data_IF_037572655061
#
_entry.id   IF_037572655061
#
_cell.length_a   1.000
_cell.length_b   1.000
_cell.length_c   1.000
_cell.angle_alpha   90.00
_cell.angle_beta   90.00
_cell.angle_gamma   90.00
#
_symmetry.space_group_name_H-M   'P 1'
#
loop_
_entity.id
_entity.type
_entity.pdbx_description
1 polymer ?
#
# COMPACT_ATOMS: atom_id res chain seq x y z
N UNK A 1 -16.04 24.87 12.10
CA UNK A 1 -16.80 26.11 11.97
C UNK A 1 -17.71 25.54 11.62
N UNK A 2 -17.97 24.58 10.21
CA UNK A 2 -19.17 24.24 9.53
C UNK A 2 -20.21 23.32 10.32
N UNK A 3 -19.72 22.97 11.18
CA UNK A 3 -20.28 22.38 12.21
C UNK A 3 -21.20 23.34 13.27
N UNK A 4 -20.68 24.27 13.40
CA UNK A 4 -20.68 25.92 14.10
C UNK A 4 -22.40 26.56 13.59
N UNK A 5 -22.30 26.90 12.32
CA UNK A 5 -22.94 27.03 11.06
C UNK A 5 -24.00 25.81 11.54
N UNK A 6 -24.39 25.27 11.24
CA UNK A 6 -25.50 24.35 11.08
C UNK A 6 -25.95 23.76 12.85
N UNK A 7 -25.32 24.63 13.73
CA UNK A 7 -26.00 24.33 14.97
C UNK A 7 -26.30 25.91 15.31
N UNK A 8 -26.12 26.59 14.57
CA UNK A 8 -27.05 28.50 14.43
C UNK A 8 -25.79 28.69 15.38
N UNK A 9 -24.98 28.54 15.57
CA UNK A 9 -24.55 29.06 16.82
C UNK A 9 -23.29 30.21 16.02
N UNK A 10 -23.22 30.11 14.98
CA UNK A 10 -22.56 31.08 13.86
C UNK A 10 -23.58 31.48 12.92
N UNK A 11 -24.10 32.70 12.18
CA UNK A 11 -25.16 33.12 11.24
C UNK A 11 -24.40 32.43 10.08
N UNK A 12 -23.19 33.12 9.78
CA UNK A 12 -22.28 32.13 8.62
C UNK A 12 -20.84 32.11 8.78
N UNK A 13 -20.16 31.22 7.55
CA UNK A 13 -18.72 30.71 7.66
C UNK A 13 -17.61 31.53 7.42
N UNK A 14 -17.12 32.52 8.10
CA UNK A 14 -16.19 33.42 7.34
C UNK A 14 -14.83 32.51 6.84
N UNK A 15 -14.72 32.00 7.06
CA UNK A 15 -13.88 30.90 6.01
C UNK A 15 -14.22 30.56 4.48
N UNK A 16 -15.30 30.99 4.74
CA UNK A 16 -16.25 30.03 3.06
C UNK A 16 -16.14 31.48 2.27
N UNK A 17 -15.44 32.86 2.53
CA UNK A 17 -15.28 33.81 1.79
C UNK A 17 -13.51 34.10 0.95
N UNK A 18 -12.79 32.74 1.72
CA UNK A 18 -11.29 32.69 1.49
C UNK A 18 -10.98 31.61 0.85
N UNK A 19 -10.23 31.83 -1.07
CA UNK A 19 -10.09 30.51 -1.34
C UNK A 19 -9.57 30.10 -0.99
N UNK A 20 -9.02 28.50 -0.90
CA UNK A 20 -8.44 28.29 -0.56
C UNK A 20 -6.86 27.89 -1.92
N UNK A 21 -5.66 28.36 -0.99
CA UNK A 21 -4.56 28.55 -1.50
C UNK A 21 -4.42 27.18 -2.47
N UNK A 22 -4.29 27.10 -3.89
CA UNK A 22 -4.15 26.12 -4.83
C UNK A 22 -2.66 25.56 -4.21
N UNK A 23 -3.01 24.24 -3.62
CA UNK A 23 -1.55 23.32 -2.93
C UNK A 23 -1.37 22.60 -4.36
N UNK A 24 -0.09 23.14 -4.23
CA UNK A 24 0.45 22.55 -5.12
C UNK A 24 0.92 21.09 -4.47
N UNK A 25 0.40 20.10 -6.10
CA UNK A 25 0.79 18.33 -5.21
C UNK A 25 1.71 18.11 -5.16
N UNK A 26 1.99 17.62 -3.88
CA UNK A 26 3.03 17.49 -3.10
C UNK A 26 3.22 16.24 -4.10
N UNK A 27 4.92 16.31 -4.66
CA UNK A 27 5.66 15.47 -4.76
C UNK A 27 5.51 14.23 -3.79
N UNK A 28 5.27 13.10 -4.28
CA UNK A 28 5.62 12.06 -3.31
C UNK A 28 7.16 11.16 -3.48
N UNK A 29 7.37 11.30 -2.57
CA UNK A 29 8.79 10.65 -2.29
C UNK A 29 8.65 9.20 -2.28
N UNK A 30 8.75 8.32 -3.35
CA UNK A 30 8.58 6.75 -3.76
C UNK A 30 10.06 6.63 -4.06
N UNK A 31 9.90 5.13 -3.26
CA UNK A 31 11.53 4.37 -3.62
C UNK A 31 11.00 3.59 -4.95
N UNK A 32 12.69 3.45 -6.46
CA UNK A 32 12.47 2.66 -6.94
C UNK A 32 12.47 0.85 -6.58
N UNK A 33 12.84 0.42 -7.55
CA UNK A 33 12.34 -1.27 -6.94
C UNK A 33 13.78 -1.76 -6.84
N UNK A 34 15.12 -1.43 -6.75
CA UNK A 34 16.36 -1.41 -6.50
C UNK A 34 16.73 -0.92 -5.07
N UNK A 35 15.77 0.57 -4.26
CA UNK A 35 15.92 0.88 -3.11
C UNK A 35 14.82 -0.11 -2.28
N UNK A 36 13.86 -0.60 -2.83
CA UNK A 36 13.42 -1.25 -1.90
C UNK A 36 13.66 -2.19 -1.51
N UNK A 37 13.88 -3.01 -2.53
CA UNK A 37 15.12 -4.44 -2.27
C UNK A 37 16.15 -4.34 -1.41
N UNK A 38 16.71 -3.18 -1.58
CA UNK A 38 18.12 -2.99 -0.84
C UNK A 38 16.90 -2.80 1.20
N UNK A 39 16.44 -1.75 1.26
CA UNK A 39 15.43 -1.67 2.46
C UNK A 39 15.58 -3.48 2.86
N UNK A 40 14.60 -4.05 2.31
CA UNK A 40 14.06 -5.32 2.38
C UNK A 40 15.04 -6.10 2.87
N UNK A 41 16.70 -6.05 2.49
CA UNK A 41 17.29 -6.70 2.78
C UNK A 41 17.68 -6.76 4.48
N UNK A 42 18.08 -5.29 4.25
CA UNK A 42 18.50 -4.54 5.74
C UNK A 42 17.13 -5.16 6.73
N UNK A 43 16.23 -4.65 6.71
CA UNK A 43 14.98 -4.84 7.18
C UNK A 43 14.34 -6.32 7.86
N UNK A 44 15.30 -7.29 7.04
CA UNK A 44 14.97 -8.75 7.35
C UNK A 44 15.72 -9.29 8.41
N UNK A 45 16.82 -8.24 9.08
CA UNK A 45 16.95 -8.65 10.65
C UNK A 45 16.30 -7.75 11.63
N UNK A 46 15.24 -7.28 11.15
CA UNK A 46 14.75 -6.39 11.81
C UNK A 46 13.59 -7.47 12.53
N UNK A 47 12.99 -8.03 14.10
CA UNK A 47 11.58 -7.99 14.62
C UNK A 47 10.43 -8.00 14.01
N UNK A 48 10.51 -6.40 13.30
CA UNK A 48 9.46 -5.98 12.60
C UNK A 48 9.52 -5.99 10.96
N UNK A 49 9.83 -7.25 10.78
CA UNK A 49 10.50 -7.18 9.01
C UNK A 49 8.95 -7.95 8.65
N UNK A 50 8.46 -8.15 8.70
CA UNK A 50 6.93 -8.56 7.95
C UNK A 50 5.92 -7.11 8.47
N UNK A 51 6.11 -6.14 8.79
CA UNK A 51 5.50 -4.56 8.99
C UNK A 51 5.68 -4.51 7.94
N UNK A 52 7.28 -4.49 7.30
CA UNK A 52 7.35 -4.08 6.07
C UNK A 52 7.31 -4.72 5.01
N UNK A 53 7.61 -6.04 4.97
CA UNK A 53 7.14 -6.75 4.06
C UNK A 53 5.89 -6.41 3.45
N UNK A 54 4.57 -6.94 4.67
CA UNK A 54 3.20 -6.53 3.80
C UNK A 54 3.26 -5.24 3.53
N UNK A 55 3.48 -4.31 3.89
CA UNK A 55 3.49 -2.51 3.36
C UNK A 55 3.64 -2.79 1.61
N UNK A 56 5.16 -2.84 1.86
CA UNK A 56 5.78 -3.12 0.39
C UNK A 56 5.01 -3.89 -0.78
N UNK A 57 4.28 -5.06 -0.13
CA UNK A 57 3.66 -6.11 -1.18
C UNK A 57 2.28 -5.83 -0.74
N UNK A 58 1.31 -5.68 -0.43
CA UNK A 58 -0.07 -5.42 -0.24
C UNK A 58 -0.30 -3.87 -0.66
N UNK A 59 0.69 -3.16 -0.14
CA UNK A 59 0.25 -1.33 -0.47
C UNK A 59 -1.13 -0.49 1.15
N UNK A 60 -0.54 -2.20 2.29
CA UNK A 60 -2.07 -1.64 3.54
C UNK A 60 -1.06 -0.74 4.39
N UNK A 61 -2.06 0.23 4.89
CA UNK A 61 -1.70 1.36 5.64
C UNK A 61 -1.22 0.42 7.15
N UNK A 62 -0.79 1.03 7.71
CA UNK A 62 0.25 1.03 9.06
C UNK A 62 -0.60 0.07 9.92
N UNK A 63 -1.76 0.84 10.11
CA UNK A 63 -2.63 0.73 11.29
C UNK A 63 -3.37 -0.87 10.57
N UNK A 64 -3.74 -0.85 9.66
CA UNK A 64 -4.38 -1.79 8.96
C UNK A 64 -3.43 -3.13 9.26
N UNK A 65 -1.66 -3.00 8.97
CA UNK A 65 -1.03 -4.21 9.32
C UNK A 65 -0.73 -4.73 10.66
N UNK A 66 -1.31 -3.19 11.46
CA UNK A 66 -0.57 -3.62 12.94
C UNK A 66 -2.09 -4.12 13.76
N UNK A 67 -3.42 -3.85 12.56
CA UNK A 67 -4.57 -4.37 13.14
C UNK A 67 -4.72 -5.98 12.73
N UNK A 68 -4.02 -6.64 11.94
CA UNK A 68 -4.43 -8.08 11.61
C UNK A 68 -4.13 -9.16 12.70
N UNK A 69 -5.14 -10.40 12.61
CA UNK A 69 -5.34 -11.47 13.75
C UNK A 69 -4.57 -12.08 12.52
N UNK A 70 -4.14 -13.59 13.24
CA UNK A 70 -3.74 -14.80 12.56
C UNK A 70 -4.87 -14.99 11.57
N UNK A 71 -5.74 -15.22 12.03
CA UNK A 71 -7.42 -15.57 10.79
C UNK A 71 -7.96 -15.13 10.26
N UNK A 72 -7.08 -13.37 9.78
CA UNK A 72 -7.41 -12.63 8.98
C UNK A 72 -6.72 -13.29 7.59
N UNK A 73 -5.55 -14.01 7.92
CA UNK A 73 -4.88 -14.28 7.05
C UNK A 73 -4.97 -15.70 6.77
N UNK A 74 -5.16 -15.92 4.66
CA UNK A 74 -5.26 -17.02 4.70
C UNK A 74 -3.93 -17.69 3.56
N UNK A 75 -3.41 -18.74 3.96
CA UNK A 75 -2.17 -18.76 3.38
C UNK A 75 -2.00 -19.82 2.33
N UNK A 76 -3.20 -20.78 2.21
CA UNK A 76 -3.89 -21.27 0.89
C UNK A 76 -4.34 -20.89 -0.27
N UNK A 77 -5.29 -19.96 0.31
CA UNK A 77 -5.79 -19.06 -0.71
C UNK A 77 -5.17 -17.88 -1.14
N UNK A 78 -3.83 -17.98 -0.63
CA UNK A 78 -2.91 -16.26 -0.37
C UNK A 78 -3.75 -15.07 -0.11
N UNK A 79 -4.38 -14.98 0.71
CA UNK A 79 -5.25 -13.73 1.25
C UNK A 79 -5.19 -13.23 2.29
N UNK A 80 -5.24 -11.78 2.56
CA UNK A 80 -5.05 -10.95 3.95
C UNK A 80 -6.90 -10.30 3.44
N UNK A 81 -7.76 -10.91 4.80
CA UNK A 81 -8.49 -9.90 4.84
C UNK A 81 -8.58 -8.90 5.98
N UNK A 82 -9.15 -7.49 5.68
CA UNK A 82 -8.96 -6.08 6.00
C UNK A 82 -9.90 -6.11 7.12
N UNK A 83 -9.89 -6.47 8.73
CA UNK A 83 -11.59 -6.38 9.30
C UNK A 83 -11.11 -5.18 10.40
N UNK A 84 -10.04 -5.26 10.52
CA UNK A 84 -9.46 -4.07 12.38
C UNK A 84 -8.63 -3.58 12.05
N UNK A 85 -8.32 -2.22 12.53
CA UNK A 85 -7.39 -0.87 12.33
C UNK A 85 -6.72 -0.32 13.91
N UNK A 86 -5.74 -0.87 13.95
CA UNK A 86 -4.69 0.06 14.74
C UNK A 86 -5.36 1.35 15.11
N UNK A 87 -5.68 2.09 15.99
CA UNK A 87 -5.61 2.91 16.42
C UNK A 87 -4.38 4.30 16.04
N UNK A 88 -4.10 5.36 15.31
CA UNK A 88 -3.12 6.04 15.47
C UNK A 88 -2.33 6.40 17.39
N UNK A 89 -3.27 6.47 18.23
CA UNK A 89 -2.78 6.54 19.31
C UNK A 89 -2.61 5.21 20.47
N UNK A 90 -1.95 4.33 19.42
CA UNK A 90 -2.14 3.07 20.10
C UNK A 90 -2.92 2.41 21.35
N UNK A 91 -3.66 3.15 21.79
CA UNK A 91 -4.89 2.75 22.43
C UNK A 91 -5.82 1.80 22.09
N UNK A 92 -5.85 1.18 21.53
CA UNK A 92 -7.00 -0.17 20.65
C UNK A 92 -7.33 0.06 19.76
N UNK A 93 -7.96 -1.09 19.22
CA UNK A 93 -8.69 -0.97 17.73
C UNK A 93 -9.57 -0.69 17.85
N UNK A 94 -10.24 -0.42 16.41
CA UNK A 94 -11.33 -0.06 15.97
C UNK A 94 -11.69 -1.41 14.58
N UNK A 95 -12.74 -1.76 15.55
CA UNK A 95 -13.14 -2.70 14.66
C UNK A 95 -14.40 -2.28 13.81
N UNK A 96 -14.66 -3.08 12.31
CA UNK A 96 -15.27 -2.39 10.99
C UNK A 96 -14.17 -0.72 10.46
N UNK A 97 -14.10 -0.91 9.16
CA UNK A 97 -13.74 0.27 8.84
C UNK A 97 -15.23 1.25 8.65
N UNK A 98 -15.79 2.37 8.80
CA UNK A 98 -17.00 2.95 9.18
C UNK A 98 -16.94 3.11 7.59
N UNK A 99 -18.38 2.04 7.06
CA UNK A 99 -18.92 1.66 5.56
C UNK A 99 -18.71 0.52 5.01
N UNK A 100 -19.87 0.05 4.69
CA UNK A 100 -19.78 -1.33 4.03
C UNK A 100 -18.84 -1.51 3.00
N UNK A 101 -18.20 -0.45 2.07
CA UNK A 101 -17.40 -0.66 1.45
C UNK A 101 -15.76 -1.00 1.82
N UNK A 102 -15.26 -1.45 2.88
CA UNK A 102 -14.52 -0.67 3.12
C UNK A 102 -13.39 -2.05 4.06
N UNK A 103 -14.58 -3.37 4.14
CA UNK A 103 -13.70 -4.48 4.62
C UNK A 103 -13.09 -5.08 2.69
N UNK A 104 -12.12 -5.03 2.87
CA UNK A 104 -11.25 -5.59 1.74
C UNK A 104 -10.25 -6.87 1.83
N UNK A 105 -10.20 -7.83 0.71
CA UNK A 105 -9.12 -8.93 1.01
C UNK A 105 -8.45 -8.18 -0.12
N UNK A 106 -6.92 -8.45 0.50
CA UNK A 106 -5.70 -8.27 -0.44
C UNK A 106 -4.86 -10.09 -0.94
N UNK A 107 -4.81 -9.81 -1.88
CA UNK A 107 -4.20 -10.85 -1.87
C UNK A 107 -2.52 -11.01 -2.27
N UNK A 108 -1.55 -12.05 -1.72
CA UNK A 108 0.09 -11.92 -1.81
C UNK A 108 0.64 -12.46 -2.55
N UNK A 109 1.97 -12.83 -2.86
CA UNK A 109 2.46 -13.24 -3.87
C UNK A 109 2.96 -14.89 -2.74
N UNK A 110 3.21 -16.01 -3.68
CA UNK A 110 3.42 -17.16 -3.23
C UNK A 110 4.84 -16.53 -2.25
N UNK A 111 6.00 -15.62 -3.08
CA UNK A 111 7.73 -15.64 -1.93
C UNK A 111 7.42 -14.82 -0.91
N UNK A 112 6.32 -14.27 -0.30
CA UNK A 112 6.29 -14.32 1.04
C UNK A 112 5.47 -15.13 2.15
N UNK A 113 4.83 -16.22 1.77
CA UNK A 113 4.57 -17.02 2.58
C UNK A 113 5.19 -17.66 3.06
N UNK A 114 6.71 -18.26 3.14
CA UNK A 114 7.60 -18.65 3.87
C UNK A 114 7.55 -17.69 5.81
N UNK A 115 7.68 -16.11 5.23
CA UNK A 115 7.35 -15.09 6.13
C UNK A 115 6.63 -15.18 6.71
N UNK A 116 5.26 -15.37 6.16
CA UNK A 116 4.21 -14.98 6.91
C UNK A 116 3.73 -16.43 7.86
N UNK A 117 4.11 -17.41 7.62
CA UNK A 117 4.56 -18.73 8.34
C UNK A 117 4.87 -18.64 9.36
N UNK A 118 6.14 -18.17 9.38
CA UNK A 118 7.23 -17.80 10.31
C UNK A 118 6.38 -16.95 11.15
N UNK A 119 5.85 -15.85 10.96
CA UNK A 119 4.89 -14.57 11.74
C UNK A 119 3.54 -15.26 12.31
N UNK A 120 3.44 -16.31 11.70
CA UNK A 120 2.03 -16.95 12.36
C UNK A 120 2.07 -18.13 13.51
N UNK A 121 3.70 -18.92 13.97
CA UNK A 121 4.04 -19.70 14.49
C UNK A 121 4.07 -19.09 15.99
N UNK A 122 3.38 -20.17 16.43
CA UNK A 122 3.11 -19.90 17.95
C UNK A 122 1.78 -19.26 18.39
N UNK A 123 1.52 -18.52 17.14
CA UNK A 123 0.16 -18.14 17.87
C UNK A 123 -1.30 -18.65 17.99
N UNK A 124 -2.28 -18.18 18.21
CA UNK A 124 -3.78 -18.52 18.06
C UNK A 124 -4.33 -18.17 17.07
N UNK A 125 -5.38 -18.25 16.68
CA UNK A 125 -6.32 -17.26 15.46
C UNK A 125 -6.44 -15.74 15.65
N UNK A 126 -7.09 -15.95 17.47
CA UNK A 126 -7.28 -14.55 17.65
C UNK A 126 -6.30 -13.86 18.07
N UNK A 127 -4.77 -13.75 17.85
CA UNK A 127 -3.72 -13.35 18.35
C UNK A 127 -3.51 -12.22 17.39
N UNK A 128 -2.56 -10.96 17.77
CA UNK A 128 -2.36 -10.30 16.70
C UNK A 128 -1.55 -10.62 15.78
N UNK A 129 -0.99 -10.49 14.48
CA UNK A 129 -0.09 -11.30 13.73
C UNK A 129 1.26 -10.26 14.05
N UNK A 130 1.13 -8.88 14.26
CA UNK A 130 2.21 -8.21 14.91
C UNK A 130 2.56 -8.22 16.42
N UNK A 131 3.32 -8.37 17.05
CA UNK A 131 3.43 -8.19 18.51
C UNK A 131 4.96 -7.95 18.76
N UNK A 132 4.83 -7.21 19.98
CA UNK A 132 6.07 -7.34 21.07
C UNK A 132 6.72 -8.30 21.46
N UNK A 133 7.92 -8.17 21.72
CA UNK A 133 8.71 -9.27 22.22
C UNK A 133 7.51 -9.74 23.45
N UNK A 134 7.11 -8.96 24.40
CA UNK A 134 6.36 -9.34 25.91
C UNK A 134 4.72 -9.89 24.63
N UNK A 135 4.30 -9.77 23.65
CA UNK A 135 3.40 -10.12 23.10
C UNK A 135 1.99 -9.45 23.39
N UNK A 136 2.44 -8.05 23.13
CA UNK A 136 1.42 -6.84 23.63
C UNK A 136 1.29 -6.29 22.00
N UNK A 137 0.43 -5.34 22.42
CA UNK A 137 0.27 -4.81 20.91
C UNK A 137 1.08 -3.53 20.63
N UNK A 138 1.47 -3.36 19.42
CA UNK A 138 2.64 -2.60 19.07
C UNK A 138 1.48 -0.75 18.65
N UNK A 139 2.51 0.08 19.13
CA UNK A 139 2.18 1.27 18.92
C UNK A 139 2.86 1.68 17.59
N UNK A 140 1.68 2.52 16.44
CA UNK A 140 2.75 3.11 15.39
C UNK A 140 3.98 3.56 15.07
N UNK A 141 4.04 4.31 16.84
CA UNK A 141 5.31 5.30 16.44
C UNK A 141 6.40 4.31 16.74
N UNK A 142 6.62 3.19 17.18
CA UNK A 142 7.80 2.37 17.89
C UNK A 142 7.88 1.56 16.08
N UNK A 143 7.22 1.69 15.35
CA UNK A 143 7.48 1.40 14.28
C UNK A 143 7.86 2.39 13.30
N UNK A 144 7.70 3.26 13.24
CA UNK A 144 7.64 4.60 12.28
C UNK A 144 9.04 4.85 12.68
N UNK A 145 9.50 5.08 13.97
CA UNK A 145 11.29 4.89 14.77
C UNK A 145 11.95 3.76 14.17
N UNK A 146 11.75 2.42 14.09
CA UNK A 146 12.48 1.58 13.38
C UNK A 146 12.76 1.59 12.28
N UNK A 147 11.46 2.04 11.39
CA UNK A 147 11.55 2.39 9.73
C UNK A 147 12.40 3.48 9.58
N UNK A 148 12.23 4.62 10.63
CA UNK A 148 13.51 5.86 10.27
C UNK A 148 15.00 5.20 10.39
N UNK A 149 15.17 4.56 11.31
CA UNK A 149 16.87 3.77 11.34
C UNK A 149 17.06 3.06 10.29
N UNK A 150 16.13 2.15 9.97
CA UNK A 150 16.30 1.19 8.74
C UNK A 150 16.84 1.63 7.75
N UNK A 151 16.15 2.76 7.60
CA UNK A 151 16.32 3.27 5.89
C UNK A 151 17.91 4.24 6.29
N UNK A 152 18.39 4.22 7.14
CA UNK A 152 19.49 5.21 7.06
C UNK A 152 21.01 4.26 6.95
N UNK A 153 20.58 3.04 7.61
CA UNK A 153 21.37 1.81 7.91
C UNK A 153 21.50 1.00 5.96
N UNK A 154 20.02 1.16 5.55
CA UNK A 154 19.83 0.63 4.00
C UNK A 154 20.25 1.67 2.86
N UNK A 155 21.09 3.09 3.35
CA UNK A 155 20.70 4.30 2.50
C UNK A 155 20.18 4.64 1.61
N UNK A 156 18.74 4.47 2.01
CA UNK A 156 17.66 4.49 0.64
C UNK A 156 16.97 6.40 1.09
N UNK A 157 16.31 7.05 0.52
CA UNK A 157 15.70 8.11 0.20
C UNK A 157 14.85 7.91 1.65
N UNK A 158 15.09 9.03 2.52
CA UNK A 158 13.85 9.23 3.47
C UNK A 158 12.66 9.46 3.08
N UNK A 159 11.81 8.46 3.25
CA UNK A 159 10.08 8.68 3.34
C UNK A 159 9.26 8.50 4.13
N UNK A 160 8.48 9.01 4.46
CA UNK A 160 7.32 8.49 5.50
C UNK A 160 6.99 7.11 5.48
N UNK A 161 6.26 6.19 6.33
CA UNK A 161 6.09 4.78 6.61
C UNK A 161 5.20 4.49 5.26
N UNK A 162 3.87 5.45 5.37
CA UNK A 162 2.65 5.80 4.36
C UNK A 162 2.82 5.84 2.76
N UNK A 163 4.41 6.46 2.58
CA UNK A 163 4.76 6.38 1.12
C UNK A 163 4.92 4.58 0.63
N UNK A 164 5.23 3.95 1.88
CA UNK A 164 6.04 2.40 1.07
C UNK A 164 4.37 2.01 0.24
N UNK A 165 3.30 2.38 0.49
CA UNK A 165 2.22 2.19 -0.01
C UNK A 165 1.94 3.09 -1.52
N UNK A 166 2.28 4.26 -1.69
CA UNK A 166 2.73 5.07 -2.70
C UNK A 166 3.88 4.07 -3.29
N UNK A 167 5.11 3.82 -2.79
CA UNK A 167 5.97 2.79 -3.59
C UNK A 167 5.23 1.46 -4.41
N UNK A 168 4.53 0.66 -3.53
CA UNK A 168 3.56 0.05 -3.90
C UNK A 168 3.03 0.04 -5.09
N UNK A 169 2.01 1.09 -5.31
CA UNK A 169 1.01 1.80 -6.10
C UNK A 169 2.26 1.91 -7.54
N UNK A 170 3.07 2.74 -7.07
CA UNK A 170 3.83 3.22 -8.27
C UNK A 170 4.41 1.99 -9.16
N UNK A 171 5.05 0.88 -8.57
CA UNK A 171 5.79 -0.56 -9.21
C UNK A 171 4.52 -1.32 -9.59
N UNK A 172 3.37 -1.39 -9.49
CA UNK A 172 2.77 -1.69 -10.28
C UNK A 172 1.89 -0.80 -10.80
N UNK A 173 1.98 0.24 -11.43
CA UNK A 173 1.43 0.94 -12.01
C UNK A 173 2.76 0.94 -13.32
N UNK A 174 4.14 0.81 -12.98
CA UNK A 174 5.16 0.66 -13.80
C UNK A 174 4.91 -0.76 -14.83
N UNK A 175 4.61 -1.58 -13.73
CA UNK A 175 4.55 -3.01 -14.34
C UNK A 175 3.15 -3.45 -15.57
N UNK A 176 2.90 -2.23 -15.89
CA UNK A 176 1.19 -2.27 -16.34
C UNK A 176 -0.36 -2.32 -15.88
N UNK A 177 -0.10 -2.60 -14.85
CA UNK A 177 -1.30 -3.08 -14.06
C UNK A 177 -2.17 -1.90 -13.86
N UNK A 178 -3.64 -2.16 -13.99
CA UNK A 178 -4.75 -1.23 -14.21
C UNK A 178 -5.14 -0.44 -12.90
N UNK A 179 -4.83 0.80 -13.20
CA UNK A 179 -5.29 1.65 -11.86
C UNK A 179 -6.55 1.03 -11.22
N UNK A 180 -7.60 0.54 -11.95
CA UNK A 180 -8.85 0.24 -10.94
C UNK A 180 -8.22 -0.59 -10.16
N UNK A 181 -7.72 -1.65 -10.55
CA UNK A 181 -7.24 -2.92 -9.38
C UNK A 181 -6.45 -2.55 -8.68
N UNK A 182 -5.56 -1.30 -9.32
CA UNK A 182 -4.30 -0.81 -8.11
C UNK A 182 -5.30 0.00 -6.91
N UNK A 183 -6.02 0.69 -7.66
CA UNK A 183 -7.28 1.87 -6.63
C UNK A 183 -7.79 0.79 -6.14
N UNK A 184 -8.99 -0.42 -6.19
CA UNK A 184 -9.06 -1.09 -5.29
C UNK A 184 -7.94 -2.22 -4.43
N UNK A 185 -7.09 -3.13 -4.84
CA UNK A 185 -6.29 -2.79 -4.09
C UNK A 185 -6.28 -1.86 -2.74
N UNK A 186 -5.93 -1.15 -2.71
CA UNK A 186 -5.60 -0.33 -2.09
C UNK A 186 -6.90 0.18 -0.84
N UNK A 187 -7.85 0.10 -1.76
CA UNK A 187 -9.38 0.69 -1.15
C UNK A 187 -9.30 1.91 -0.77
N UNK A 188 -8.96 2.73 -2.41
CA UNK A 188 -9.83 4.05 -2.70
C UNK A 188 -10.98 4.28 -2.92
N UNK A 189 -12.18 4.95 -2.52
CA UNK A 189 -13.47 4.90 -2.66
C UNK A 189 -13.31 5.64 -4.18
N UNK A 190 -12.05 6.21 -4.29
CA UNK A 190 -12.05 6.89 -5.67
C UNK A 190 -10.83 6.49 -6.60
N UNK A 191 -11.22 6.01 -7.82
CA UNK A 191 -10.05 5.41 -8.82
C UNK A 191 -9.14 7.14 -9.20
N UNK A 192 -9.76 7.71 -9.09
CA UNK A 192 -9.01 9.70 -9.53
C UNK A 192 -8.17 10.00 -8.70
N UNK A 193 -8.10 9.18 -7.25
CA UNK A 193 -7.14 9.97 -6.17
C UNK A 193 -5.59 9.05 -6.68
N UNK A 194 -6.04 7.73 -7.09
CA UNK A 194 -4.54 7.07 -7.62
C UNK A 194 -4.07 7.75 -8.95
N UNK A 195 -5.07 8.01 -10.15
CA UNK A 195 -4.33 8.57 -11.62
C UNK A 195 -3.82 9.84 -11.13
N UNK A 196 -4.40 10.96 -10.27
CA UNK A 196 -4.22 12.07 -9.97
C UNK A 196 -2.35 12.36 -9.35
N UNK A 197 -2.57 11.18 -8.07
CA UNK A 197 -0.99 11.08 -7.46
C UNK A 197 -0.24 10.11 -8.22
N UNK A 198 -0.73 9.34 -9.20
CA UNK A 198 0.49 8.64 -9.80
C UNK A 198 0.38 9.35 -11.59
N UNK A 199 0.10 10.61 -11.88
CA UNK A 199 0.30 11.12 -13.21
C UNK A 199 1.36 11.20 -13.60
N UNK A 200 2.14 11.28 -13.33
CA UNK A 200 3.86 11.44 -13.86
C UNK A 200 4.00 10.25 -14.14
N UNK A 201 3.66 9.00 -13.60
CA UNK A 201 4.23 7.84 -14.07
C UNK A 201 3.49 7.46 -15.50
N UNK A 202 2.62 8.03 -15.80
CA UNK A 202 1.78 7.83 -17.20
C UNK A 202 2.12 8.01 -18.45
N UNK A 203 3.32 9.23 -18.70
CA UNK A 203 4.02 9.10 -19.59
C UNK A 203 4.50 8.17 -19.87
N UNK A 204 5.93 7.40 -19.23
CA UNK A 204 6.49 6.19 -19.39
C UNK A 204 5.83 4.84 -19.58
N UNK A 205 4.04 4.81 -19.21
CA UNK A 205 3.45 3.94 -19.69
C UNK A 205 3.01 3.61 -20.90
N UNK A 206 2.62 5.02 -21.57
CA UNK A 206 1.88 5.43 -22.88
C UNK A 206 3.21 5.28 -23.68
N UNK A 207 4.25 5.48 -23.82
CA UNK A 207 5.69 4.49 -24.47
C UNK A 207 5.79 3.15 -24.31
N UNK A 208 5.91 2.55 -23.31
CA UNK A 208 5.96 0.93 -23.40
C UNK A 208 4.50 0.25 -23.83
N UNK A 209 3.16 0.77 -23.68
CA UNK A 209 2.02 0.60 -24.16
C UNK A 209 2.16 0.31 -25.62
N UNK A 210 2.54 1.63 -26.09
CA UNK A 210 2.56 1.59 -27.69
C UNK A 210 3.92 0.70 -27.93
N UNK A 211 4.93 0.08 -27.65
CA UNK A 211 6.18 -0.40 -28.14
C UNK A 211 5.45 -2.16 -28.13
N UNK A 212 5.19 -2.08 -26.52
CA UNK A 212 4.28 -3.65 -26.47
C UNK A 212 3.27 -3.94 -28.16
N UNK A 213 2.45 -2.95 -27.92
CA UNK A 213 1.52 -3.52 -29.31
C UNK A 213 2.04 -3.15 -30.42
N UNK A 214 3.18 -2.97 -30.90
CA UNK A 214 4.16 -2.78 -32.04
C UNK A 214 4.26 -4.34 -31.96
N UNK A 215 5.09 -4.79 -31.36
CA UNK A 215 5.88 -6.23 -31.01
C UNK A 215 4.72 -7.23 -31.05
N UNK A 216 3.76 -7.08 -30.80
CA UNK A 216 2.67 -8.35 -31.05
C UNK A 216 2.26 -8.01 -32.25
N UNK A 217 1.94 -7.34 -32.84
CA UNK A 217 1.16 -7.21 -34.17
C UNK A 217 2.77 -7.48 -35.17
N UNK A 218 4.06 -7.55 -35.57
CA UNK A 218 5.10 -7.70 -35.47
C UNK A 218 5.07 -9.05 -35.75
N UNK A 219 5.09 -9.57 -34.86
CA UNK A 219 5.01 -11.50 -34.08
C UNK A 219 4.10 -12.25 -35.15
N UNK A 220 2.71 -11.56 -34.92
CA UNK A 220 1.98 -12.10 -36.06
C UNK A 220 2.29 -12.03 -37.52
N UNK A 221 2.60 -10.55 -38.02
CA UNK A 221 2.93 -10.58 -39.16
C UNK A 221 4.24 -11.68 -40.08
N UNK A 222 5.13 -11.82 -39.04
CA UNK A 222 6.40 -12.47 -39.24
C UNK A 222 5.80 -14.07 -39.04
N UNK A 223 4.47 -14.48 -38.20
CA UNK A 223 4.29 -15.29 -38.44
C UNK A 223 3.29 -15.92 -39.14
N UNK A 224 2.98 -14.67 -39.57
CA UNK A 224 2.08 -15.54 -40.96
C UNK A 224 2.46 -15.26 -42.23
N UNK A 225 3.72 -14.71 -42.29
CA UNK A 225 4.67 -14.52 -43.65
C UNK A 225 5.39 -16.10 -43.87
N UNK A 226 5.60 -16.73 -42.63
CA UNK A 226 6.38 -18.00 -42.57
C UNK A 226 5.71 -19.04 -42.64
N UNK A 227 4.28 -19.04 -42.91
CA UNK A 227 2.92 -19.95 -42.97
C UNK A 227 2.67 -20.06 -44.05
N UNK A 228 2.82 -18.81 -44.81
CA UNK A 228 2.33 -18.90 -47.06
C UNK A 228 3.26 -19.54 -47.48
N UNK A 229 4.89 -20.09 -47.16
CA UNK A 229 5.65 -20.46 -47.97
C UNK A 229 6.15 -21.93 -47.79
N UNK A 230 5.00 -22.65 -46.88
CA UNK A 230 4.99 -24.04 -47.16
C UNK A 230 3.68 -24.08 -47.74
#
# INVERSE_FOLDING_TARGET
MTSAVKQQLLATNPAHTVEKPKQKAKQFNVWSEEETIRFLAVAKQSRYYIVFLLAIYTGMRQGEILGLRVRDVDIQRRTISINRIMLNNGKGFKEGTKTSGSSRTVVFPSSIVPDLQKAIEGKQPDDTLVMTSICTTLKPNNITRRFRNLIEVAKVPKIRFHDLRHTHATIMLKQGVHPKIVAERLGHSRTQLTLDTYSHVLPSMQAEAADNFGQVLDRYATKNATTSEN
#
